data_IF_577986415650
#
_entry.id   IF_577986415650
#
_cell.length_a   1.000
_cell.length_b   1.000
_cell.length_c   1.000
_cell.angle_alpha   90.00
_cell.angle_beta   90.00
_cell.angle_gamma   90.00
#
_symmetry.space_group_name_H-M   'P 1'
#
loop_
_entity.id
_entity.type
_entity.pdbx_description
1 polymer ?
#
# COMPACT_ATOMS: atom_id res chain seq x y z
N UNK A 1 12.32 -13.97 -11.93
CA UNK A 1 12.67 -13.63 -10.86
C UNK A 1 11.65 -13.48 -9.72
N UNK A 2 11.92 -12.99 -8.38
CA UNK A 2 10.74 -12.31 -7.58
C UNK A 2 10.61 -11.26 -7.66
N UNK A 3 9.46 -10.80 -7.47
CA UNK A 3 9.01 -9.29 -7.46
C UNK A 3 9.43 -8.53 -6.84
N UNK A 4 9.64 -7.57 -6.99
CA UNK A 4 10.12 -6.10 -5.86
C UNK A 4 9.31 -5.92 -5.04
N UNK A 5 9.10 -4.97 -4.16
CA UNK A 5 8.34 -4.73 -3.46
C UNK A 5 7.35 -3.30 -4.04
N UNK A 6 8.30 -2.82 -4.43
CA UNK A 6 7.49 -1.68 -5.73
C UNK A 6 6.29 -2.42 -6.34
N UNK A 7 6.87 -3.97 -7.08
CA UNK A 7 5.88 -4.28 -8.02
C UNK A 7 4.97 -4.63 -7.05
N UNK A 8 5.07 -5.66 -6.11
CA UNK A 8 3.79 -5.74 -4.79
C UNK A 8 2.93 -4.88 -5.05
N UNK A 9 3.42 -3.89 -4.26
CA UNK A 9 2.57 -2.48 -3.70
C UNK A 9 1.21 -1.62 -5.34
N UNK A 10 2.42 -1.82 -6.12
CA UNK A 10 1.64 -1.42 -8.18
C UNK A 10 1.00 -2.78 -7.97
N UNK A 11 1.10 -3.45 -7.88
CA UNK A 11 0.16 -4.21 -8.44
C UNK A 11 -1.14 -4.57 -7.22
N UNK A 12 -0.97 -4.51 -6.09
CA UNK A 12 -2.37 -4.48 -5.06
C UNK A 12 -2.62 -3.20 -5.19
N UNK A 13 -2.37 -1.97 -5.25
CA UNK A 13 -3.46 -1.26 -5.50
C UNK A 13 -4.28 -0.94 -6.77
N UNK A 14 -3.54 -1.24 -7.45
CA UNK A 14 -4.01 -1.62 -9.00
C UNK A 14 -5.48 -2.76 -9.19
N UNK A 15 -5.17 -3.71 -7.74
CA UNK A 15 -6.03 -4.77 -8.11
C UNK A 15 -6.89 -4.31 -7.02
N UNK A 16 -7.13 -3.62 -6.00
CA UNK A 16 -8.40 -2.93 -5.05
C UNK A 16 -9.24 -2.02 -5.43
N UNK A 17 -10.63 -1.95 -4.91
CA UNK A 17 -11.67 -0.83 -5.15
C UNK A 17 -10.39 0.88 -4.88
N UNK A 18 -11.29 1.76 -5.52
CA UNK A 18 -10.72 2.95 -5.03
C UNK A 18 -11.09 3.39 -3.67
N UNK A 19 -12.25 3.12 -3.14
CA UNK A 19 -12.54 3.66 -1.85
C UNK A 19 -11.20 2.86 -1.02
N UNK A 20 -11.09 1.69 -1.02
CA UNK A 20 -10.14 0.75 -0.30
C UNK A 20 -8.69 1.14 -0.26
N UNK A 21 -8.21 1.96 -1.95
CA UNK A 21 -6.72 2.41 -2.20
C UNK A 21 -6.90 3.48 -1.16
N UNK A 22 -7.92 4.44 -1.45
CA UNK A 22 -7.89 5.98 -0.71
C UNK A 22 -7.43 6.45 0.80
N UNK A 23 -7.98 5.12 1.44
CA UNK A 23 -7.92 4.62 2.79
C UNK A 23 -6.91 4.27 3.48
N UNK A 24 -6.13 3.37 2.45
CA UNK A 24 -4.44 3.04 2.83
C UNK A 24 -3.86 4.20 2.44
N UNK A 25 -3.92 5.02 1.07
CA UNK A 25 -3.10 5.52 1.18
C UNK A 25 -3.49 7.13 2.26
N UNK A 26 -4.46 7.49 2.88
CA UNK A 26 -4.99 8.55 3.28
C UNK A 26 -4.10 8.15 4.88
N UNK A 27 -4.58 6.89 5.13
CA UNK A 27 -3.47 6.38 6.89
C UNK A 27 -2.22 6.49 6.32
N UNK A 28 -1.16 6.12 5.49
CA UNK A 28 -0.16 6.41 5.69
C UNK A 28 0.41 7.77 5.21
N UNK A 29 -0.49 8.54 4.90
CA UNK A 29 -0.54 10.37 4.28
C UNK A 29 -0.41 11.19 6.03
N UNK A 30 -1.14 10.64 6.58
CA UNK A 30 -1.64 11.30 7.41
C UNK A 30 -0.59 11.04 8.90
N UNK A 31 -0.12 9.46 8.87
CA UNK A 31 1.28 9.17 9.92
C UNK A 31 2.20 9.49 9.22
N UNK A 32 2.38 10.06 7.75
CA UNK A 32 3.99 10.33 7.53
C UNK A 32 4.02 11.89 7.66
N UNK A 33 2.89 12.66 7.61
CA UNK A 33 2.61 14.14 6.97
C UNK A 33 2.55 14.55 5.69
N UNK A 34 2.23 13.63 5.17
CA UNK A 34 2.17 13.84 3.59
C UNK A 34 1.12 13.78 2.87
N UNK A 35 0.70 13.92 1.43
CA UNK A 35 -0.16 13.94 0.54
C UNK A 35 -0.70 12.31 0.24
N UNK A 36 -1.71 12.17 -0.27
CA UNK A 36 -2.09 11.06 -0.38
C UNK A 36 -1.54 10.85 -1.93
N UNK A 37 -0.96 11.65 -2.84
CA UNK A 37 -0.32 11.35 -4.29
C UNK A 37 1.00 10.95 -3.72
N UNK A 38 2.13 12.05 -2.98
CA UNK A 38 2.59 11.57 -2.41
C UNK A 38 3.57 10.06 -1.21
N UNK A 39 1.92 9.76 -1.12
CA UNK A 39 1.96 8.26 -0.29
C UNK A 39 2.15 7.60 -1.37
N UNK A 40 1.34 7.47 -2.30
CA UNK A 40 1.72 6.87 -3.46
C UNK A 40 2.85 6.53 -4.12
N UNK A 41 3.18 7.91 -4.58
CA UNK A 41 4.69 7.84 -5.18
C UNK A 41 5.43 6.87 -4.23
N UNK A 42 5.71 7.35 -2.97
CA UNK A 42 6.46 6.51 -2.12
C UNK A 42 6.72 5.42 -1.90
N UNK A 43 5.28 4.95 -1.69
CA UNK A 43 5.14 3.24 -1.83
C UNK A 43 5.31 2.52 -3.64
N UNK A 44 5.28 3.16 -4.10
CA UNK A 44 5.48 2.60 -5.69
C UNK A 44 7.17 2.63 -6.00
N UNK A 45 7.58 3.21 -5.15
CA UNK A 45 9.12 3.66 -5.68
C UNK A 45 9.93 2.50 -6.11
N UNK A 46 10.82 2.32 -6.65
CA UNK A 46 11.59 1.32 -7.02
C UNK A 46 12.21 0.86 -5.54
N UNK A 47 12.59 1.76 -4.90
CA UNK A 47 13.13 1.26 -3.49
C UNK A 47 12.13 1.00 -2.01
N UNK A 48 10.84 1.13 -2.58
CA UNK A 48 9.78 0.71 -2.03
C UNK A 48 9.85 -0.73 -0.41
N UNK A 49 9.68 0.09 0.37
CA UNK A 49 9.61 -0.87 1.31
C UNK A 49 8.02 -1.89 1.26
N UNK A 50 8.04 -2.93 2.02
CA UNK A 50 6.59 -3.60 1.78
C UNK A 50 5.47 -2.33 2.42
N UNK A 51 4.08 -3.01 1.31
CA UNK A 51 3.30 -1.39 1.95
C UNK A 51 2.94 -2.07 3.61
N UNK A 52 2.94 -3.00 4.31
CA UNK A 52 2.15 -3.04 5.88
C UNK A 52 3.22 -2.32 6.31
N UNK A 53 4.44 -2.06 6.12
CA UNK A 53 5.40 -1.70 6.70
C UNK A 53 5.23 0.09 6.86
N UNK A 54 4.19 0.88 5.76
CA UNK A 54 4.04 2.06 6.21
C UNK A 54 2.66 2.18 6.60
N UNK A 55 1.58 1.37 6.53
CA UNK A 55 0.55 1.02 7.43
C UNK A 55 0.54 1.10 8.41
N UNK A 56 -0.44 2.46 9.55
CA UNK A 56 0.00 2.02 11.32
C UNK A 56 -1.66 2.06 11.63
N UNK A 57 -2.03 1.04 12.92
CA UNK A 57 -3.37 1.07 13.52
C UNK A 57 -3.80 0.00 12.46
N UNK A 58 -5.37 -0.02 12.56
CA UNK A 58 -6.30 -0.99 12.58
C UNK A 58 -6.51 -1.96 11.24
N UNK A 59 -6.20 -0.24 10.04
CA UNK A 59 -5.83 -0.54 8.91
C UNK A 59 -4.86 -1.41 8.27
N UNK A 60 -3.96 -1.90 9.04
CA UNK A 60 -2.76 -2.62 8.05
C UNK A 60 -3.54 -4.43 8.48
N UNK A 61 -4.06 -4.35 8.87
CA UNK A 61 -5.05 -5.88 9.36
C UNK A 61 -6.32 -6.13 8.08
N UNK A 62 -6.48 -4.81 7.50
CA UNK A 62 -7.68 -5.02 6.41
C UNK A 62 -6.85 -4.63 4.97
N UNK A 63 -5.29 -4.01 5.03
CA UNK A 63 -4.46 -4.16 4.19
C UNK A 63 -4.18 -6.07 3.92
N UNK A 64 -4.13 -6.03 4.94
CA UNK A 64 -3.10 -7.64 4.89
C UNK A 64 -4.35 -8.27 4.58
N UNK A 65 -5.26 -8.04 5.09
CA UNK A 65 -6.54 -9.18 4.39
C UNK A 65 -6.78 -9.31 2.85
N UNK A 66 -6.81 -8.08 2.52
CA UNK A 66 -6.94 -7.65 1.16
C UNK A 66 -5.87 -8.40 0.20
N UNK A 67 -4.66 -8.70 0.64
CA UNK A 67 -3.43 -8.61 -0.19
C UNK A 67 -3.11 -10.23 -0.21
N UNK A 68 -3.67 -10.78 1.06
CA UNK A 68 -3.86 -12.53 0.89
C UNK A 68 -4.99 -12.73 -0.68
N UNK A 69 -6.32 -12.28 -0.22
CA UNK A 69 -7.49 -12.01 -1.39
C UNK A 69 -7.20 -11.98 -2.70
N UNK A 70 -6.10 -11.05 -3.10
CA UNK A 70 -5.40 -10.76 -4.75
C UNK A 70 -4.29 -11.17 -4.83
N UNK A 71 -3.40 -12.19 -3.80
CA UNK A 71 -2.56 -13.12 -3.80
C UNK A 71 -0.99 -11.76 -4.13
N UNK A 72 -1.16 -10.19 -3.42
CA UNK A 72 0.20 -9.78 -3.36
C UNK A 72 0.93 -9.45 -2.22
N UNK A 73 1.23 -10.91 -1.60
CA UNK A 73 1.83 -11.18 -0.32
C UNK A 73 3.33 -10.94 -0.97
#
# INVERSE_FOLDING_TARGET
>A
MAKTNSEKNKAFLKAIDSQSKNDILDNIAKHYGITNDEAEDEVTDDEAEHLLDYITGNQRNGAYALMLIHNCM
#
